data_IF_726066657728
#
_entry.id   IF_726066657728
#
_cell.length_a   1.000
_cell.length_b   1.000
_cell.length_c   1.000
_cell.angle_alpha   90.00
_cell.angle_beta   90.00
_cell.angle_gamma   90.00
#
_symmetry.space_group_name_H-M   'P 1'
#
loop_
_entity.id
_entity.type
_entity.pdbx_description
1 polymer ?
#
# COMPACT_ATOMS: atom_id res chain seq x y z
N UNK A 1 71.53 -20.21 -9.25
CA UNK A 1 71.35 -21.42 -8.66
C UNK A 1 69.87 -20.89 -7.87
N UNK A 2 68.87 -21.32 -8.38
CA UNK A 2 67.62 -21.53 -7.82
C UNK A 2 66.62 -20.40 -6.99
N UNK A 3 65.98 -19.96 -8.42
CA UNK A 3 64.80 -18.93 -8.18
C UNK A 3 63.68 -19.93 -7.97
N UNK A 4 63.14 -19.76 -6.63
CA UNK A 4 61.57 -20.50 -6.20
C UNK A 4 60.80 -19.22 -6.50
N UNK A 5 60.19 -19.22 -7.31
CA UNK A 5 58.78 -19.00 -7.76
C UNK A 5 57.80 -19.51 -7.01
N UNK A 6 57.09 -19.09 -5.98
CA UNK A 6 55.98 -19.16 -5.08
C UNK A 6 55.13 -18.91 -5.88
N UNK A 7 53.93 -19.57 -6.54
CA UNK A 7 52.72 -19.55 -7.25
C UNK A 7 51.96 -19.44 -5.85
N UNK A 8 51.28 -18.39 -5.24
CA UNK A 8 50.38 -18.29 -4.46
C UNK A 8 48.47 -18.73 -5.40
N UNK A 9 48.60 -20.07 -5.37
CA UNK A 9 46.81 -20.14 -6.11
C UNK A 9 45.88 -19.74 -5.14
N UNK A 10 45.62 -18.38 -5.29
CA UNK A 10 44.40 -17.84 -5.02
C UNK A 10 43.06 -18.60 -5.24
N UNK A 11 43.05 -20.13 -4.42
CA UNK A 11 41.77 -20.29 -4.06
C UNK A 11 40.26 -19.58 -3.76
N UNK A 12 39.97 -18.68 -5.41
CA UNK A 12 38.41 -18.38 -5.21
C UNK A 12 37.28 -19.28 -4.53
N UNK A 13 37.12 -19.06 -3.11
CA UNK A 13 35.95 -19.74 -2.65
C UNK A 13 34.54 -18.63 -2.88
N UNK A 14 34.33 -19.10 -3.72
CA UNK A 14 32.65 -17.89 -3.99
C UNK A 14 31.33 -18.58 -2.94
N UNK A 15 32.09 -18.41 -1.17
CA UNK A 15 30.68 -18.73 -0.33
C UNK A 15 29.73 -17.26 -0.96
N UNK A 16 28.60 -17.53 -1.46
CA UNK A 16 27.71 -16.45 -1.36
C UNK A 16 27.48 -16.13 -0.09
N UNK A 17 28.48 -15.26 0.40
CA UNK A 17 27.69 -14.23 1.82
C UNK A 17 26.90 -13.28 1.12
N UNK A 18 25.41 -12.94 1.94
CA UNK A 18 24.48 -11.96 2.18
C UNK A 18 25.80 -11.07 2.86
N UNK A 19 26.09 -9.58 2.39
CA UNK A 19 26.75 -9.11 3.44
C UNK A 19 25.89 -8.43 4.49
N UNK A 20 25.80 -8.90 5.61
CA UNK A 20 25.36 -8.34 6.99
C UNK A 20 25.95 -7.10 6.95
N UNK A 21 24.92 -6.20 6.78
CA UNK A 21 25.19 -4.70 7.16
C UNK A 21 24.48 -4.87 9.08
N UNK A 22 25.46 -5.24 9.74
CA UNK A 22 25.24 -4.92 11.08
C UNK A 22 25.68 -3.03 11.22
N UNK A 23 24.17 -2.56 10.85
CA UNK A 23 24.15 -1.07 11.62
C UNK A 23 24.74 -1.25 13.31
N UNK A 24 25.01 -1.06 13.42
CA UNK A 24 25.68 -0.39 15.04
C UNK A 24 25.59 1.28 15.11
N UNK A 25 24.16 1.24 14.90
CA UNK A 25 23.50 2.51 15.52
C UNK A 25 24.36 3.32 16.47
N UNK A 26 25.17 4.07 16.29
CA UNK A 26 25.88 5.45 16.62
C UNK A 26 24.79 6.19 17.62
N UNK A 27 24.63 6.10 18.93
CA UNK A 27 23.85 6.79 19.54
C UNK A 27 23.54 8.58 19.47
N UNK A 28 24.91 8.80 19.11
CA UNK A 28 24.82 10.09 19.02
C UNK A 28 25.45 11.04 17.49
N UNK A 29 24.55 10.47 16.49
CA UNK A 29 24.46 10.39 15.12
C UNK A 29 23.04 10.24 14.69
N UNK A 30 22.26 11.47 14.73
CA UNK A 30 20.85 11.31 14.40
C UNK A 30 21.44 11.06 12.43
N UNK A 31 21.16 9.49 12.09
CA UNK A 31 21.36 9.32 10.79
C UNK A 31 20.56 10.00 9.57
N UNK A 32 20.82 10.78 8.71
CA UNK A 32 20.17 11.85 8.06
C UNK A 32 19.22 10.80 7.03
N UNK A 33 18.87 9.86 6.99
CA UNK A 33 18.28 8.68 6.23
C UNK A 33 17.06 8.08 6.23
N UNK A 34 16.55 8.71 6.84
CA UNK A 34 14.81 8.90 7.17
C UNK A 34 13.99 10.12 6.89
N UNK A 35 14.77 11.25 7.25
CA UNK A 35 14.07 12.41 7.33
C UNK A 35 13.90 13.29 6.22
N UNK A 36 14.51 13.03 5.13
CA UNK A 36 14.36 13.84 3.39
C UNK A 36 13.21 13.23 2.35
N UNK A 37 12.13 12.43 3.23
CA UNK A 37 11.21 11.99 2.37
C UNK A 37 9.62 12.85 3.40
N UNK A 38 10.05 14.12 3.90
CA UNK A 38 9.01 15.20 3.85
C UNK A 38 8.14 15.17 2.31
N UNK A 39 7.26 13.98 2.52
CA UNK A 39 6.06 14.44 1.57
C UNK A 39 5.61 16.26 2.19
N UNK A 40 5.98 17.00 1.37
CA UNK A 40 5.42 18.36 1.75
C UNK A 40 3.81 18.01 1.66
N UNK A 41 3.15 17.62 2.82
CA UNK A 41 1.89 17.62 2.73
C UNK A 41 1.40 19.64 2.68
N UNK A 42 0.94 19.69 0.66
CA UNK A 42 0.72 20.45 0.49
C UNK A 42 -1.08 21.19 1.51
N UNK A 43 -1.71 20.17 2.07
CA UNK A 43 -3.25 20.77 2.79
C UNK A 43 -4.05 20.01 1.92
N UNK A 44 -4.64 19.45 2.00
CA UNK A 44 -5.87 19.01 1.44
C UNK A 44 -6.68 20.77 1.48
N UNK A 45 -7.34 20.99 0.64
CA UNK A 45 -8.38 22.17 0.46
C UNK A 45 -9.47 21.63 1.83
N UNK A 46 -9.59 22.47 2.59
CA UNK A 46 -10.67 22.98 3.29
C UNK A 46 -12.09 22.68 2.96
N UNK A 47 -12.11 23.59 1.72
CA UNK A 47 -13.33 23.15 1.27
C UNK A 47 -13.97 21.80 0.68
N UNK A 48 -12.87 20.89 0.50
CA UNK A 48 -12.97 19.55 0.14
C UNK A 48 -14.03 18.78 1.53
N UNK A 49 -13.45 18.94 2.66
CA UNK A 49 -14.31 18.85 3.85
C UNK A 49 -15.71 18.14 3.72
N UNK A 50 -16.14 19.38 3.21
CA UNK A 50 -17.88 19.18 3.11
C UNK A 50 -18.60 17.88 2.09
N UNK A 51 -17.76 17.38 1.32
CA UNK A 51 -17.94 16.02 0.53
C UNK A 51 -18.22 14.79 1.46
N UNK A 52 -17.19 15.14 2.31
CA UNK A 52 -16.61 13.75 2.71
C UNK A 52 -17.67 13.76 4.48
N UNK A 53 -18.95 14.51 4.87
CA UNK A 53 -19.51 14.35 5.78
C UNK A 53 -20.44 13.49 5.86
N UNK A 54 -20.40 11.83 6.57
CA UNK A 54 -21.13 11.18 6.91
C UNK A 54 -20.35 10.38 8.09
N UNK A 55 -21.41 10.86 9.33
CA UNK A 55 -20.74 10.17 10.63
C UNK A 55 -21.09 8.47 10.74
N UNK A 56 -22.40 8.04 9.22
CA UNK A 56 -23.46 6.83 9.21
C UNK A 56 -22.68 5.85 8.63
N UNK A 57 -22.15 6.06 7.81
CA UNK A 57 -21.08 5.27 6.64
C UNK A 57 -19.64 5.57 6.45
N UNK A 58 -18.37 5.20 7.27
CA UNK A 58 -17.33 5.83 7.37
C UNK A 58 -16.57 5.20 6.20
N UNK A 59 -16.21 5.97 5.32
CA UNK A 59 -15.42 5.22 3.87
C UNK A 59 -16.30 5.58 2.59
N UNK A 60 -17.54 6.08 2.54
CA UNK A 60 -18.70 6.80 1.16
C UNK A 60 -18.71 7.88 1.21
N UNK A 61 -17.90 8.75 0.64
CA UNK A 61 -17.73 10.32 0.23
C UNK A 61 -18.82 10.02 -1.22
N UNK A 62 -20.22 10.18 -0.60
CA UNK A 62 -21.08 10.10 -2.11
C UNK A 62 -21.15 11.21 -2.78
N UNK A 63 -21.13 12.50 -2.32
CA UNK A 63 -20.97 13.54 -3.50
C UNK A 63 -19.64 13.91 -4.42
N UNK A 64 -18.50 13.98 -3.78
CA UNK A 64 -17.44 14.23 -4.86
C UNK A 64 -17.22 12.89 -5.30
N UNK A 65 -17.06 11.57 -5.03
CA UNK A 65 -16.61 10.73 -5.36
C UNK A 65 -17.75 9.91 -6.45
N UNK A 66 -18.97 10.10 -6.40
CA UNK A 66 -20.00 9.74 -7.12
C UNK A 66 -19.63 10.80 -8.29
N UNK A 67 -19.62 12.15 -8.32
CA UNK A 67 -19.41 13.33 -9.36
C UNK A 67 -18.34 12.84 -10.06
N UNK A 68 -16.75 11.96 -9.55
CA UNK A 68 -16.07 11.49 -10.65
C UNK A 68 -16.22 10.28 -10.97
N UNK A 69 -16.85 9.50 -10.25
CA UNK A 69 -17.94 8.14 -11.50
C UNK A 69 -18.55 9.12 -12.59
N UNK A 70 -19.09 9.66 -12.42
CA UNK A 70 -20.00 9.93 -13.32
C UNK A 70 -19.10 10.62 -14.67
N UNK A 71 -17.96 11.27 -14.39
CA UNK A 71 -17.24 12.13 -15.41
C UNK A 71 -16.17 10.73 -15.83
N UNK A 72 -16.13 10.45 -15.21
CA UNK A 72 -15.47 9.11 -15.72
C UNK A 72 -16.04 8.21 -16.62
N UNK A 73 -17.11 7.88 -16.21
CA UNK A 73 -18.52 6.92 -17.19
C UNK A 73 -18.65 7.91 -18.40
N UNK A 74 -18.49 9.06 -18.07
CA UNK A 74 -18.81 9.71 -19.45
C UNK A 74 -17.38 9.93 -20.50
N UNK A 75 -16.63 10.29 -19.89
CA UNK A 75 -15.53 10.60 -20.43
C UNK A 75 -14.96 8.97 -21.21
N UNK A 76 -15.04 7.72 -20.76
CA UNK A 76 -15.24 6.62 -21.19
C UNK A 76 -15.99 6.24 -22.19
N UNK A 77 -17.20 6.77 -22.03
CA UNK A 77 -18.30 6.59 -23.54
C UNK A 77 -17.83 6.70 -24.83
N UNK A 78 -16.27 8.17 -24.93
CA UNK A 78 -16.42 8.17 -26.22
C UNK A 78 -15.90 7.45 -26.51
N UNK A 79 -14.62 6.42 -26.21
CA UNK A 79 -14.17 5.50 -27.37
C UNK A 79 -14.79 4.19 -26.96
N UNK A 80 -15.34 4.06 -25.94
CA UNK A 80 -16.77 2.90 -26.16
C UNK A 80 -17.65 2.96 -27.64
N UNK A 81 -18.35 3.38 -27.56
CA UNK A 81 -19.34 3.96 -28.55
C UNK A 81 -18.15 4.12 -30.07
N UNK A 82 -16.97 5.19 -30.14
CA UNK A 82 -16.16 4.86 -31.51
C UNK A 82 -15.82 3.39 -31.62
N UNK A 83 -15.61 2.56 -30.71
CA UNK A 83 -15.26 1.20 -31.08
C UNK A 83 -16.01 0.81 -31.99
N UNK A 84 -17.71 1.24 -31.48
CA UNK A 84 -18.63 0.13 -31.73
C UNK A 84 -19.17 1.14 -33.40
N UNK A 85 -18.35 1.85 -34.18
CA UNK A 85 -18.47 2.43 -34.97
C UNK A 85 -19.72 3.56 -34.70
N UNK A 86 -20.03 4.07 -33.64
CA UNK A 86 -21.20 4.87 -33.18
C UNK A 86 -20.94 6.33 -32.75
N UNK A 87 -20.56 7.32 -33.17
CA UNK A 87 -20.14 8.60 -33.15
C UNK A 87 -21.35 9.46 -32.64
N UNK A 88 -22.49 8.88 -33.05
CA UNK A 88 -23.78 10.07 -32.42
C UNK A 88 -23.59 9.83 -31.00
N UNK A 89 -23.95 8.85 -30.43
CA UNK A 89 -23.53 8.31 -29.24
C UNK A 89 -22.05 8.58 -28.51
N UNK A 90 -21.26 8.36 -29.26
CA UNK A 90 -19.67 9.45 -28.94
C UNK A 90 -20.21 10.81 -28.58
N UNK A 91 -20.69 11.25 -29.49
CA UNK A 91 -20.94 12.52 -29.26
C UNK A 91 -21.57 13.27 -28.18
N UNK A 92 -22.67 12.13 -27.64
CA UNK A 92 -24.00 12.51 -26.64
C UNK A 92 -22.91 12.20 -25.45
N UNK A 93 -21.73 11.52 -25.28
CA UNK A 93 -20.79 11.37 -24.18
C UNK A 93 -20.07 12.24 -23.98
N UNK A 94 -19.19 12.60 -24.79
CA UNK A 94 -18.98 14.11 -24.79
C UNK A 94 -19.38 15.44 -23.91
N UNK A 95 -20.70 15.53 -24.78
CA UNK A 95 -21.15 16.59 -24.47
C UNK A 95 -22.02 16.38 -22.81
N UNK A 96 -22.02 14.80 -22.28
CA UNK A 96 -22.25 14.73 -20.76
C UNK A 96 -20.68 14.86 -20.05
N UNK A 97 -19.81 14.29 -20.47
CA UNK A 97 -18.65 14.67 -20.08
C UNK A 97 -18.30 15.94 -20.13
N UNK A 98 -18.09 16.79 -21.17
CA UNK A 98 -17.71 18.29 -20.76
C UNK A 98 -18.85 18.81 -19.91
N UNK A 99 -19.91 19.03 -19.49
CA UNK A 99 -20.77 19.22 -18.51
C UNK A 99 -20.56 18.86 -16.75
N UNK A 100 -20.20 17.25 -17.20
CA UNK A 100 -19.68 17.22 -15.68
C UNK A 100 -18.34 17.68 -15.21
N UNK A 101 -17.45 17.28 -16.58
CA UNK A 101 -15.55 18.49 -15.98
C UNK A 101 -16.30 19.61 -15.42
N UNK A 102 -17.18 20.74 -16.26
CA UNK A 102 -17.40 21.85 -15.78
C UNK A 102 -17.65 22.01 -14.48
N UNK A 103 -18.86 21.28 -13.96
CA UNK A 103 -19.21 20.82 -12.60
C UNK A 103 -18.38 20.60 -11.56
N UNK A 104 -17.14 19.40 -12.11
CA UNK A 104 -16.75 19.17 -10.98
C UNK A 104 -15.57 20.17 -10.66
N UNK A 105 -15.23 20.93 -11.64
CA UNK A 105 -14.56 22.12 -11.72
C UNK A 105 -14.48 22.96 -10.74
N UNK A 106 -15.67 23.39 -10.18
CA UNK A 106 -16.26 23.70 -9.54
C UNK A 106 -16.92 23.66 -8.20
N UNK A 107 -16.64 22.44 -7.90
CA UNK A 107 -16.34 21.42 -6.74
C UNK A 107 -14.94 21.59 -5.87
N UNK A 108 -14.41 22.20 -6.34
CA UNK A 108 -12.86 22.34 -5.56
C UNK A 108 -12.53 23.77 -5.74
N UNK A 109 -12.30 24.90 -5.23
CA UNK A 109 -11.97 25.65 -6.28
C UNK A 109 -10.27 25.90 -6.67
N UNK A 110 -10.09 25.68 -5.30
CA UNK A 110 -8.08 24.91 -5.02
C UNK A 110 -7.68 24.17 -6.50
N UNK A 111 -8.45 22.92 -6.68
CA UNK A 111 -8.05 21.98 -8.26
C UNK A 111 -8.46 22.57 -9.34
N UNK A 112 -9.43 23.71 -9.65
CA UNK A 112 -9.56 24.14 -10.84
C UNK A 112 -8.23 24.48 -11.45
N UNK A 113 -7.56 24.83 -11.14
CA UNK A 113 -6.01 24.28 -12.07
C UNK A 113 -5.78 23.16 -13.03
N UNK A 114 -6.22 22.17 -12.11
CA UNK A 114 -6.25 20.94 -13.34
C UNK A 114 -7.04 20.58 -14.04
N UNK A 115 -8.19 21.29 -13.94
CA UNK A 115 -9.13 21.53 -14.79
C UNK A 115 -8.92 22.26 -16.55
N UNK A 116 -8.26 21.75 -17.58
CA UNK A 116 -7.73 22.47 -18.82
C UNK A 116 -9.17 22.29 -19.67
N UNK A 117 -10.05 23.43 -20.15
CA UNK A 117 -11.06 23.79 -20.66
C UNK A 117 -10.71 23.41 -22.21
N UNK A 118 -9.58 24.19 -22.58
CA UNK A 118 -9.13 24.10 -23.75
C UNK A 118 -8.78 22.32 -24.36
N UNK A 119 -8.27 21.73 -23.35
CA UNK A 119 -8.44 20.25 -23.56
C UNK A 119 -9.86 19.58 -24.50
N UNK A 120 -10.41 19.88 -23.53
CA UNK A 120 -12.28 19.68 -23.85
C UNK A 120 -12.60 20.42 -25.10
N UNK A 121 -12.32 21.54 -25.48
CA UNK A 121 -12.91 21.74 -26.70
C UNK A 121 -11.87 21.28 -27.81
N UNK A 122 -10.61 21.24 -27.83
CA UNK A 122 -10.12 20.48 -28.55
C UNK A 122 -10.75 19.21 -28.89
N UNK A 123 -10.66 18.31 -28.00
CA UNK A 123 -11.89 17.24 -28.21
C UNK A 123 -13.01 16.75 -28.72
N UNK A 124 -13.81 18.55 -28.37
CA UNK A 124 -15.02 18.05 -28.98
C UNK A 124 -14.96 18.51 -30.82
N UNK A 125 -13.67 19.83 -30.93
CA UNK A 125 -13.50 19.91 -32.44
C UNK A 125 -12.80 18.57 -33.52
N UNK A 126 -12.18 17.56 -32.49
CA UNK A 126 -11.70 16.22 -33.17
C UNK A 126 -12.71 15.58 -33.33
N UNK A 127 -14.05 15.47 -32.46
CA UNK A 127 -15.59 14.50 -32.69
C UNK A 127 -16.12 15.63 -33.80
N UNK A 128 -16.16 16.58 -34.07
CA UNK A 128 -16.93 16.94 -35.06
C UNK A 128 -16.43 16.33 -36.11
N UNK A 129 -14.74 16.44 -36.63
CA UNK A 129 -14.01 15.76 -37.62
C UNK A 129 -13.88 14.28 -37.76
N UNK A 130 -14.59 13.29 -36.61
CA UNK A 130 -14.70 11.85 -36.60
C UNK A 130 -13.31 11.27 -37.22
N UNK A 131 -12.14 11.97 -36.72
CA UNK A 131 -11.01 11.40 -37.09
C UNK A 131 -10.48 10.55 -35.94
N UNK A 132 -10.76 9.32 -35.80
CA UNK A 132 -10.08 8.75 -34.50
C UNK A 132 -8.86 8.73 -34.37
N UNK A 133 -7.69 9.06 -34.91
CA UNK A 133 -6.78 9.44 -34.62
C UNK A 133 -6.68 10.89 -33.55
N UNK A 134 -7.22 11.90 -34.50
CA UNK A 134 -7.35 13.43 -34.05
C UNK A 134 -8.05 12.96 -32.30
N UNK A 135 -9.03 12.28 -32.15
CA UNK A 135 -9.63 12.19 -31.24
C UNK A 135 -9.02 11.21 -29.83
N UNK A 136 -8.25 10.32 -29.92
CA UNK A 136 -7.08 9.98 -29.50
C UNK A 136 -6.08 10.70 -28.80
N UNK A 137 -6.01 11.49 -29.50
CA UNK A 137 -4.67 12.54 -29.43
C UNK A 137 -5.51 13.54 -27.83
N UNK A 138 -6.45 13.96 -28.54
CA UNK A 138 -7.17 14.56 -27.64
C UNK A 138 -7.66 14.15 -26.55
N UNK A 139 -8.28 13.33 -26.63
CA UNK A 139 -8.55 12.10 -25.28
C UNK A 139 -7.03 12.16 -24.45
N UNK A 140 -6.09 12.00 -24.90
CA UNK A 140 -4.76 11.82 -24.18
C UNK A 140 -4.35 13.60 -23.51
N UNK A 141 -5.15 14.72 -24.00
CA UNK A 141 -4.33 15.61 -23.76
C UNK A 141 -5.30 15.98 -21.86
N UNK A 142 -6.96 15.25 -22.60
CA UNK A 142 -7.86 15.24 -21.02
C UNK A 142 -6.95 13.77 -20.22
N UNK A 143 -6.69 12.96 -20.76
CA UNK A 143 -6.16 12.50 -19.37
C UNK A 143 -5.56 12.77 -18.96
N UNK A 144 -4.10 13.53 -19.60
CA UNK A 144 -3.05 14.10 -18.57
C UNK A 144 -4.09 15.14 -17.30
N UNK A 145 -4.92 15.77 -17.59
CA UNK A 145 -5.20 16.59 -16.58
C UNK A 145 -6.11 16.03 -15.37
N UNK A 146 -6.63 14.79 -15.46
CA UNK A 146 -7.17 13.61 -14.83
C UNK A 146 -5.96 13.00 -14.19
N UNK A 147 -5.12 12.65 -14.82
CA UNK A 147 -3.87 12.07 -14.67
C UNK A 147 -2.40 13.10 -13.25
N UNK A 148 -2.78 13.83 -13.68
CA UNK A 148 -1.98 15.23 -12.72
C UNK A 148 -2.90 15.51 -11.21
N UNK A 149 -3.76 15.77 -11.51
CA UNK A 149 -5.46 15.86 -10.22
C UNK A 149 -4.84 14.79 -9.44
N UNK A 150 -5.05 13.45 -10.06
CA UNK A 150 -4.63 11.99 -9.47
C UNK A 150 -3.93 11.99 -8.39
N UNK A 151 -2.65 12.26 -9.16
CA UNK A 151 -1.84 11.81 -8.30
C UNK A 151 -0.71 13.24 -7.47
N UNK A 152 -1.45 14.22 -7.86
CA UNK A 152 -0.74 15.55 -6.73
C UNK A 152 -2.02 15.30 -5.50
N UNK A 153 -2.95 14.63 -5.57
CA UNK A 153 -4.23 14.47 -4.93
C UNK A 153 -4.92 13.38 -4.04
N UNK A 154 -4.91 12.37 -4.55
CA UNK A 154 -5.74 10.84 -4.07
C UNK A 154 -5.01 10.88 -2.80
N UNK A 155 -3.56 10.36 -2.85
CA UNK A 155 -2.53 9.96 -1.63
C UNK A 155 -3.37 10.68 -0.30
N UNK A 156 -3.28 11.95 -0.69
CA UNK A 156 -3.43 12.84 0.79
C UNK A 156 -5.19 12.67 0.73
N UNK A 157 -6.02 12.72 -0.30
CA UNK A 157 -7.64 12.23 0.35
C UNK A 157 -7.55 11.02 0.81
N UNK A 158 -6.98 10.03 0.56
CA UNK A 158 -7.29 8.47 0.93
C UNK A 158 -6.71 8.70 2.52
N UNK A 159 -5.43 9.43 2.78
CA UNK A 159 -5.02 9.60 3.82
C UNK A 159 -5.31 10.63 4.38
N UNK A 160 -6.40 11.82 4.62
CA UNK A 160 -7.53 12.30 5.25
C UNK A 160 -8.53 11.54 6.02
N UNK A 161 -9.22 11.11 4.59
CA UNK A 161 -10.83 10.58 4.93
C UNK A 161 -10.78 8.98 4.87
N UNK A 162 -9.97 8.56 4.70
CA UNK A 162 -10.39 6.72 4.28
C UNK A 162 -9.10 5.72 4.69
N UNK A 163 -8.13 6.33 5.59
CA UNK A 163 -7.44 5.33 6.42
C UNK A 163 -7.62 5.39 7.39
N UNK A 164 -8.17 3.93 8.43
CA UNK A 164 -8.26 3.86 9.52
C UNK A 164 -6.90 4.95 10.18
N UNK A 165 -7.18 5.07 11.74
CA UNK A 165 -5.92 5.46 12.37
C UNK A 165 -5.43 4.08 13.08
N UNK A 166 -4.08 3.59 13.15
CA UNK A 166 -3.53 2.51 13.34
C UNK A 166 -2.62 3.33 14.95
N UNK A 167 -2.66 4.47 15.41
CA UNK A 167 -2.31 4.81 16.63
C UNK A 167 -3.98 4.42 18.06
N UNK A 168 -4.75 4.28 17.26
CA UNK A 168 -6.50 3.58 17.70
C UNK A 168 -6.07 2.57 18.35
N UNK A 169 -5.85 1.56 16.95
CA UNK A 169 -6.08 0.11 17.08
C UNK A 169 -5.50 -0.73 18.36
N UNK A 170 -5.66 -1.51 18.75
CA UNK A 170 -4.98 -2.13 19.81
C UNK A 170 -4.71 -3.47 19.66
N UNK A 171 -3.74 -4.14 20.22
CA UNK A 171 -3.75 -5.16 19.71
C UNK A 171 -3.82 -6.08 21.30
N UNK A 172 -3.95 -7.32 21.88
CA UNK A 172 -4.25 -7.98 22.90
C UNK A 172 -2.99 -7.95 22.61
N UNK A 173 -1.79 -8.94 23.94
CA UNK A 173 -0.82 -9.14 24.15
C UNK A 173 -0.73 -9.87 25.75
N UNK A 174 0.10 -10.46 25.85
CA UNK A 174 0.98 -11.55 27.26
C UNK A 174 0.51 -9.82 28.74
N UNK A 175 0.86 -8.78 28.16
CA UNK A 175 0.85 -7.90 28.91
C UNK A 175 -0.03 -6.97 29.36
N UNK A 176 -1.84 -7.32 28.55
CA UNK A 176 -2.27 -6.56 28.46
C UNK A 176 -2.23 -6.36 26.90
N UNK A 177 -3.70 -5.02 26.65
CA UNK A 177 -3.83 -4.47 25.57
C UNK A 177 -2.90 -3.24 25.34
N UNK A 178 -1.66 -3.47 23.99
CA UNK A 178 -1.65 -2.61 23.74
C UNK A 178 -1.80 -1.86 22.17
N UNK A 179 -1.25 -0.74 22.03
CA UNK A 179 -0.88 0.21 20.90
C UNK A 179 -0.39 -1.00 19.76
N UNK A 180 -0.78 -0.96 18.35
CA UNK A 180 -0.11 -1.77 17.55
C UNK A 180 1.12 -1.51 17.05
N UNK A 181 1.97 -0.16 16.98
CA UNK A 181 3.10 -0.49 16.92
C UNK A 181 4.34 -1.03 18.13
N UNK A 182 3.18 -0.99 19.07
CA UNK A 182 4.28 -1.60 20.69
C UNK A 182 3.90 -2.76 20.40
N UNK A 183 2.47 -3.46 20.51
CA UNK A 183 2.30 -4.90 20.07
C UNK A 183 3.11 -5.29 19.21
N UNK A 184 3.38 -4.81 18.00
CA UNK A 184 3.94 -5.44 16.44
C UNK A 184 5.63 -5.50 17.17
N UNK A 185 6.23 -4.72 17.45
CA UNK A 185 8.29 -4.59 17.66
C UNK A 185 8.04 -5.44 19.12
N UNK A 186 7.29 -5.02 20.28
CA UNK A 186 7.80 -6.12 21.26
C UNK A 186 6.99 -7.92 21.29
N UNK A 187 6.33 -8.09 20.60
CA UNK A 187 5.94 -9.38 20.67
C UNK A 187 5.62 -10.05 19.30
N UNK A 188 4.98 -9.57 18.22
CA UNK A 188 4.89 -10.42 16.86
C UNK A 188 6.19 -10.36 16.26
N UNK A 189 7.04 -9.36 16.01
CA UNK A 189 8.45 -9.74 15.41
C UNK A 189 9.08 -9.96 16.36
N UNK A 190 9.34 -9.64 17.63
CA UNK A 190 9.96 -10.41 18.32
C UNK A 190 10.06 -12.43 18.51
N UNK A 191 8.57 -12.75 18.26
CA UNK A 191 8.06 -14.06 18.15
C UNK A 191 8.69 -14.32 16.70
N UNK A 192 8.31 -13.97 15.27
CA UNK A 192 8.87 -14.48 14.08
C UNK A 192 9.95 -14.32 14.06
N UNK A 193 11.29 -13.25 14.43
CA UNK A 193 12.09 -12.91 14.12
C UNK A 193 13.49 -14.02 15.19
N UNK A 194 12.54 -14.28 16.36
CA UNK A 194 12.80 -14.89 17.24
C UNK A 194 12.94 -16.65 16.60
N UNK A 195 12.40 -17.22 16.33
CA UNK A 195 12.22 -18.08 15.55
C UNK A 195 12.79 -18.59 15.02
N UNK A 196 13.76 -17.85 13.93
CA UNK A 196 14.76 -17.92 13.02
C UNK A 196 16.32 -17.83 13.74
N UNK A 197 15.94 -16.95 14.54
CA UNK A 197 17.25 -16.90 15.55
C UNK A 197 17.66 -17.76 15.96
N UNK A 198 16.75 -18.10 17.36
CA UNK A 198 17.04 -19.81 17.81
C UNK A 198 17.20 -20.94 17.27
N UNK A 199 16.75 -21.14 16.11
CA UNK A 199 16.89 -21.71 15.06
C UNK A 199 18.69 -22.31 14.45
N UNK A 200 18.81 -21.00 13.95
CA UNK A 200 20.40 -20.98 14.14
C UNK A 200 21.01 -20.93 14.56
N UNK A 201 20.43 -20.91 16.02
CA UNK A 201 21.57 -21.63 17.07
C UNK A 201 21.79 -22.55 17.83
N UNK A 202 20.14 -23.03 16.87
CA UNK A 202 19.94 -24.82 17.43
C UNK A 202 19.40 -24.94 18.86
N UNK A 203 19.17 -24.13 19.15
CA UNK A 203 17.80 -23.74 20.54
C UNK A 203 16.61 -24.01 20.00
N UNK A 204 16.12 -25.40 20.13
CA UNK A 204 14.84 -26.03 20.17
C UNK A 204 13.80 -25.65 21.19
N UNK A 205 14.24 -25.66 21.94
CA UNK A 205 13.01 -24.75 23.35
C UNK A 205 13.05 -23.29 22.85
N UNK A 206 14.28 -22.30 22.76
CA UNK A 206 13.68 -20.83 22.48
C UNK A 206 13.05 -21.00 21.20
N UNK A 207 13.19 -21.70 20.39
CA UNK A 207 12.54 -21.49 19.22
C UNK A 207 10.93 -22.27 18.71
N UNK A 208 10.55 -23.13 20.30
CA UNK A 208 9.44 -23.21 20.22
C UNK A 208 8.65 -22.21 20.93
N UNK A 209 9.43 -21.63 22.28
CA UNK A 209 8.74 -20.38 22.91
C UNK A 209 8.58 -19.27 21.88
N UNK A 210 9.07 -19.02 20.96
CA UNK A 210 8.97 -17.62 19.83
C UNK A 210 8.26 -18.18 18.98
N UNK A 211 8.02 -19.70 18.64
CA UNK A 211 6.73 -19.66 17.64
C UNK A 211 5.35 -19.48 18.53
N UNK A 212 5.39 -19.94 19.64
CA UNK A 212 4.19 -20.07 20.62
C UNK A 212 3.54 -18.21 21.18
N UNK A 213 5.00 -17.09 21.46
CA UNK A 213 4.61 -15.84 21.17
C UNK A 213 4.02 -15.66 20.06
N UNK A 214 5.05 -15.88 18.65
CA UNK A 214 4.43 -15.60 17.21
C UNK A 214 2.45 -16.28 16.94
N UNK A 215 2.33 -17.29 17.74
CA UNK A 215 1.00 -17.96 16.60
C UNK A 215 0.21 -16.90 17.39
N UNK A 216 0.23 -16.74 18.75
CA UNK A 216 -0.39 -16.25 19.71
C UNK A 216 -1.31 -14.82 19.36
N UNK A 217 0.11 -13.84 18.82
CA UNK A 217 0.14 -12.68 18.57
C UNK A 217 -0.23 -12.26 17.17
N UNK A 218 -0.80 -13.87 16.07
CA UNK A 218 -1.18 -13.78 14.65
C UNK A 218 -2.30 -13.85 14.75
N UNK A 219 -2.89 -14.53 16.03
CA UNK A 219 -3.90 -14.92 15.94
C UNK A 219 -4.48 -13.18 16.74
N UNK A 220 -4.36 -12.90 17.83
CA UNK A 220 -4.86 -11.70 18.26
C UNK A 220 -5.22 -10.53 17.41
N UNK A 221 -4.09 -10.57 16.03
CA UNK A 221 -3.98 -9.45 15.03
C UNK A 221 -5.46 -9.45 14.20
N UNK A 222 -6.01 -10.68 14.54
CA UNK A 222 -7.48 -11.12 13.53
C UNK A 222 -8.55 -10.18 14.01
N UNK A 223 -8.65 -9.84 15.38
CA UNK A 223 -9.61 -8.73 16.07
C UNK A 223 -9.17 -7.46 15.45
N UNK A 224 -8.29 -7.03 15.45
CA UNK A 224 -7.65 -5.90 15.59
C UNK A 224 -7.95 -5.09 14.32
N UNK A 225 -7.94 -5.75 13.47
CA UNK A 225 -8.71 -6.19 11.92
C UNK A 225 -9.81 -5.29 12.22
N UNK A 226 -11.13 -5.68 13.19
CA UNK A 226 -12.12 -5.16 12.88
C UNK A 226 -12.38 -3.31 13.22
N UNK A 227 -10.92 -3.00 13.80
CA UNK A 227 -11.08 -1.72 14.60
C UNK A 227 -11.09 -0.75 13.01
N UNK A 228 -10.52 -1.48 12.16
CA UNK A 228 -10.19 -0.26 10.83
C UNK A 228 -11.89 -1.00 10.01
N UNK A 229 -12.17 -2.36 9.94
CA UNK A 229 -12.66 -2.93 9.20
C UNK A 229 -14.28 -3.28 9.39
N UNK A 230 -15.30 -3.03 8.75
CA UNK A 230 -16.58 -3.81 8.71
C UNK A 230 -17.01 -4.78 9.13
N UNK A 231 -16.19 -5.34 7.89
CA UNK A 231 -16.31 -6.48 7.71
C UNK A 231 -14.99 -7.87 7.69
N UNK A 232 -15.20 -8.83 8.09
CA UNK A 232 -14.26 -9.92 8.34
C UNK A 232 -13.45 -9.83 7.10
N UNK A 233 -12.24 -9.57 6.92
CA UNK A 233 -11.22 -9.09 5.65
C UNK A 233 -11.43 -10.59 4.96
N UNK A 234 -11.83 -10.60 3.70
CA UNK A 234 -11.91 -11.65 3.30
C UNK A 234 -10.42 -12.09 2.80
N UNK A 235 -9.00 -11.66 2.83
CA UNK A 235 -7.87 -12.11 2.56
C UNK A 235 -7.14 -12.07 3.96
N UNK A 236 -8.01 -11.81 4.94
CA UNK A 236 -6.73 -12.32 6.60
C UNK A 236 -6.77 -13.43 6.94
N UNK A 237 -5.17 -14.02 6.57
CA UNK A 237 -4.81 -15.00 6.66
C UNK A 237 -5.96 -16.34 6.23
N UNK A 238 -5.25 -16.75 4.83
CA UNK A 238 -6.33 -18.06 4.15
C UNK A 238 -5.75 -19.02 5.18
N UNK A 239 -6.78 -19.99 4.94
CA UNK A 239 -6.51 -21.37 5.70
C UNK A 239 -5.27 -22.19 5.38
N UNK A 240 -4.37 -22.02 4.27
CA UNK A 240 -2.98 -22.77 3.42
C UNK A 240 -1.70 -21.62 4.61
N UNK A 241 -2.18 -20.40 5.16
CA UNK A 241 -1.43 -19.52 5.63
C UNK A 241 -1.81 -20.47 7.41
N UNK A 242 -2.64 -20.22 7.91
CA UNK A 242 -2.96 -20.99 9.02
C UNK A 242 -2.09 -22.58 9.07
N UNK A 243 -2.48 -23.55 7.80
CA UNK A 243 -1.58 -24.55 7.90
C UNK A 243 -0.40 -24.51 8.23
N UNK A 244 0.55 -23.55 7.28
CA UNK A 244 1.84 -23.35 7.29
C UNK A 244 2.39 -23.18 8.83
N UNK A 245 1.59 -21.91 9.63
CA UNK A 245 1.80 -21.71 10.59
C UNK A 245 1.61 -22.95 11.53
N UNK A 246 1.03 -24.34 11.52
CA UNK A 246 0.74 -25.07 12.32
C UNK A 246 2.12 -26.32 11.87
N UNK A 247 2.19 -26.59 10.56
CA UNK A 247 3.02 -27.68 9.96
C UNK A 247 4.82 -26.76 10.75
N UNK A 248 4.75 -25.56 10.82
CA UNK A 248 6.17 -24.83 11.25
C UNK A 248 5.74 -25.32 12.64
N UNK A 249 5.08 -25.02 13.83
CA UNK A 249 5.16 -25.14 15.28
C UNK A 249 5.69 -27.14 15.04
N UNK A 250 4.91 -27.85 14.73
CA UNK A 250 4.69 -29.27 14.23
C UNK A 250 6.51 -29.64 14.27
N UNK A 251 7.02 -28.82 13.32
CA UNK A 251 8.19 -29.37 12.93
C UNK A 251 9.56 -28.71 13.84
N UNK A 252 8.78 -27.60 14.63
CA UNK A 252 10.09 -26.91 15.59
C UNK A 252 9.96 -27.85 16.48
N UNK A 253 8.77 -28.73 17.18
CA UNK A 253 8.22 -29.61 18.28
C UNK A 253 8.96 -31.09 18.04
N UNK A 254 9.19 -31.47 16.55
CA UNK A 254 9.98 -32.48 16.00
C UNK A 254 11.62 -32.12 15.76
N UNK A 255 11.71 -31.21 16.32
CA UNK A 255 13.50 -31.18 16.06
C UNK A 255 13.67 -30.80 14.52
N UNK A 256 12.86 -30.75 13.63
CA UNK A 256 13.14 -30.48 11.69
C UNK A 256 12.89 -28.82 11.53
N UNK A 257 13.87 -28.67 12.10
CA UNK A 257 14.33 -26.80 12.58
C UNK A 257 14.75 -26.35 10.82
N UNK A 258 15.34 -27.04 10.17
CA UNK A 258 15.80 -26.59 8.98
C UNK A 258 14.28 -26.25 7.90
N UNK A 259 13.07 -27.78 8.14
CA UNK A 259 11.93 -27.20 7.57
C UNK A 259 11.24 -26.39 7.92
N UNK A 260 11.09 -26.05 9.45
CA UNK A 260 10.25 -24.77 10.17
C UNK A 260 10.72 -23.76 9.52
N UNK A 261 12.53 -23.57 9.37
CA UNK A 261 12.75 -22.10 8.80
C UNK A 261 12.45 -22.22 7.59
N UNK A 262 12.47 -23.30 6.76
CA UNK A 262 11.81 -22.66 5.36
C UNK A 262 10.24 -22.66 5.00
N UNK A 263 9.32 -22.92 6.69
CA UNK A 263 7.93 -22.44 6.12
C UNK A 263 7.98 -21.47 6.92
N UNK A 264 8.42 -20.56 7.74
CA UNK A 264 9.03 -19.35 8.13
C UNK A 264 9.05 -18.37 6.96
N UNK A 265 9.79 -18.76 6.42
CA UNK A 265 10.07 -17.51 5.04
C UNK A 265 8.94 -17.60 4.16
N UNK A 266 8.44 -18.75 3.82
CA UNK A 266 6.82 -19.04 3.28
C UNK A 266 5.65 -18.49 3.89
N UNK A 267 5.79 -17.96 5.24
CA UNK A 267 4.85 -17.20 5.88
C UNK A 267 4.55 -15.63 5.72
N UNK A 268 6.42 -15.26 5.08
CA UNK A 268 6.62 -13.99 5.20
C UNK A 268 5.74 -13.51 3.54
N UNK A 269 5.85 -14.50 2.65
CA UNK A 269 4.74 -13.67 2.06
C UNK A 269 3.46 -13.38 1.95
N UNK A 270 2.29 -14.11 2.94
CA UNK A 270 1.43 -13.34 3.77
C UNK A 270 1.67 -11.99 4.46
N UNK A 271 2.94 -12.38 5.28
CA UNK A 271 2.88 -10.59 5.37
C UNK A 271 3.16 -9.66 4.63
N UNK A 272 4.10 -10.03 3.65
CA UNK A 272 4.48 -9.18 2.21
C UNK A 272 2.58 -8.11 1.94
N UNK A 273 2.00 -9.44 2.27
CA UNK A 273 0.62 -9.06 1.19
C UNK A 273 0.05 -7.80 2.49
N UNK A 274 0.02 -8.21 3.55
CA UNK A 274 -0.52 -7.49 4.68
C UNK A 274 0.00 -6.05 4.51
N UNK A 275 1.49 -6.30 4.67
CA UNK A 275 2.18 -5.15 4.68
C UNK A 275 1.96 -3.74 3.38
N UNK A 276 1.89 -4.55 2.54
CA UNK A 276 1.50 -3.86 0.93
C UNK A 276 0.03 -2.60 1.37
N UNK A 277 -0.92 -3.29 2.02
CA UNK A 277 -2.01 -2.51 2.03
C UNK A 277 -1.81 -1.95 3.40
N UNK A 278 -1.38 -2.29 4.39
CA UNK A 278 -1.14 -1.63 5.50
C UNK A 278 -0.10 -0.65 6.19
N UNK A 279 0.78 -0.82 5.47
CA UNK A 279 2.00 0.00 5.79
C UNK A 279 2.04 1.43 5.29
N UNK A 280 1.32 1.97 3.93
CA UNK A 280 0.98 3.45 3.95
C UNK A 280 0.17 3.82 5.29
N UNK A 281 -1.04 2.97 5.48
CA UNK A 281 -2.40 3.08 6.32
C UNK A 281 -1.12 3.73 8.20
N UNK A 282 -0.58 2.93 8.27
CA UNK A 282 -0.17 2.85 9.33
C UNK A 282 0.77 4.15 9.95
N UNK A 283 1.66 4.32 8.52
CA UNK A 283 2.74 5.74 8.48
C UNK A 283 1.88 6.77 8.39
N UNK A 284 0.24 6.60 7.87
CA UNK A 284 -0.17 7.74 7.66
C UNK A 284 -0.36 8.78 8.64
N UNK A 285 -1.26 8.51 9.66
CA UNK A 285 -1.30 9.08 10.87
C UNK A 285 -0.59 9.46 11.96
N UNK A 286 0.83 9.65 11.36
CA UNK A 286 1.80 10.37 12.51
C UNK A 286 1.86 11.67 12.72
N UNK A 287 1.91 11.57 14.14
CA UNK A 287 1.99 12.72 14.68
C UNK A 287 2.61 13.93 13.98
N UNK A 288 1.99 14.96 13.13
CA UNK A 288 2.22 16.40 12.79
C UNK A 288 3.53 16.53 14.06
N UNK A 289 4.53 16.59 13.94
CA UNK A 289 5.20 18.19 14.42
C UNK A 289 5.60 19.07 13.22
#
# INVERSE_FOLDING_TARGET
MNSKLAIVIATAIIIGGSTLWLVLADEDKPGTSANNNIMKYKGLPQSLDQYYTEPEHPGMPFEYLSEMYKLGESMMGIPVNMRQGDYMNACISFEEFSQNYEYSSGMVPKWKKYYNQKAIDELGCALEGADPDAICEAMGKVGETCSDCHLDTMTPVYYKYYWGDFREVMIETPAGPLPWKQAKMNYLLVGFDGIGVNIKEGDQDGAQQSFELFNSMFDNMKDACLECHDSVPRYYVSEDIQTMIEDMGANISDGNLIVANDLRYGIGDSCHRCHIVHMPPQYAKVDGK
#
